data_IF_399527046095
#
_entry.id   IF_399527046095
#
_cell.length_a   1.000
_cell.length_b   1.000
_cell.length_c   1.000
_cell.angle_alpha   90.00
_cell.angle_beta   90.00
_cell.angle_gamma   90.00
#
_symmetry.space_group_name_H-M   'P 1'
#
loop_
_entity.id
_entity.type
_entity.pdbx_description
1 polymer ?
#
# COMPACT_ATOMS: atom_id res chain seq x y z
N UNK A 1 16.75 18.18 -14.93
CA UNK A 1 15.15 17.37 -14.65
C UNK A 1 15.13 17.60 -16.08
N UNK A 2 15.04 16.25 -16.54
CA UNK A 2 14.57 15.65 -17.99
C UNK A 2 13.35 14.89 -17.51
N UNK A 3 12.69 14.92 -17.51
CA UNK A 3 11.17 13.62 -17.22
C UNK A 3 10.67 14.14 -15.68
N UNK A 4 9.29 15.10 -15.73
CA UNK A 4 8.53 15.58 -15.00
C UNK A 4 8.30 14.97 -13.79
N UNK A 5 7.40 15.35 -12.88
CA UNK A 5 6.43 14.70 -12.09
C UNK A 5 5.73 13.71 -12.56
N UNK A 6 5.63 12.59 -11.94
CA UNK A 6 4.45 11.42 -12.15
C UNK A 6 3.07 11.73 -12.19
N UNK A 7 2.87 12.28 -13.52
CA UNK A 7 1.20 12.58 -14.00
C UNK A 7 0.49 11.48 -14.46
N UNK A 8 -0.84 12.17 -14.82
CA UNK A 8 -1.55 10.94 -15.20
C UNK A 8 -1.07 10.49 -16.49
N UNK A 9 -0.85 11.15 -17.49
CA UNK A 9 -0.30 10.73 -18.34
C UNK A 9 1.38 9.23 -18.38
N UNK A 10 2.13 10.18 -17.58
CA UNK A 10 3.08 8.90 -17.11
C UNK A 10 2.47 7.75 -16.21
N UNK A 11 1.28 7.66 -15.53
CA UNK A 11 0.66 6.61 -14.84
C UNK A 11 0.20 5.63 -15.82
N UNK A 12 -0.25 6.04 -17.10
CA UNK A 12 -1.39 5.15 -17.78
C UNK A 12 -0.85 5.22 -19.35
N UNK A 13 0.39 6.00 -20.03
CA UNK A 13 0.52 6.57 -21.44
C UNK A 13 1.99 6.52 -21.51
N UNK A 14 2.21 6.52 -21.04
CA UNK A 14 4.18 6.97 -20.50
C UNK A 14 5.23 5.12 -20.56
N UNK A 15 5.42 4.95 -21.35
CA UNK A 15 6.38 3.60 -21.02
C UNK A 15 7.65 3.93 -20.86
N UNK A 16 8.36 5.35 -20.22
CA UNK A 16 9.36 5.92 -19.63
C UNK A 16 9.09 5.33 -18.01
N UNK A 17 8.25 5.20 -17.55
CA UNK A 17 8.46 4.73 -16.02
C UNK A 17 9.02 3.17 -16.07
N UNK A 18 9.81 3.10 -15.24
CA UNK A 18 10.36 1.73 -14.71
C UNK A 18 10.08 1.44 -13.57
N UNK A 19 9.89 -0.06 -13.53
CA UNK A 19 9.33 -0.66 -12.17
C UNK A 19 10.62 -1.70 -12.16
N UNK A 20 11.16 -0.69 -10.63
CA UNK A 20 11.91 -1.70 -10.32
C UNK A 20 11.52 -2.33 -9.24
N UNK A 21 11.77 -3.84 -9.25
CA UNK A 21 11.22 -4.91 -8.23
C UNK A 21 12.31 -6.27 -8.09
N UNK A 22 13.14 -6.00 -7.59
CA UNK A 22 13.38 -5.38 -6.04
C UNK A 22 13.95 -3.95 -6.10
N UNK A 23 13.60 -3.15 -5.37
CA UNK A 23 13.98 -1.84 -5.25
C UNK A 23 15.62 -1.89 -5.23
N UNK A 24 15.73 -0.57 -6.06
CA UNK A 24 17.62 -0.60 -5.73
C UNK A 24 17.90 0.43 -4.58
N UNK A 25 17.94 0.18 -3.65
CA UNK A 25 18.13 1.16 -2.39
C UNK A 25 18.84 0.21 -1.56
N UNK A 26 19.64 0.88 -0.33
CA UNK A 26 20.59 0.57 0.54
C UNK A 26 19.12 -0.61 1.97
N UNK A 27 19.48 -1.33 2.24
CA UNK A 27 18.74 -2.25 2.89
C UNK A 27 18.05 -1.74 3.88
N UNK A 28 18.85 -0.81 4.70
CA UNK A 28 18.20 0.35 5.69
C UNK A 28 17.22 1.28 5.56
N UNK A 29 17.50 1.77 4.36
CA UNK A 29 16.69 2.39 3.91
C UNK A 29 14.99 1.96 3.48
N UNK A 30 14.99 0.35 2.73
CA UNK A 30 14.08 -0.31 2.82
C UNK A 30 13.63 -1.10 3.89
N UNK A 31 14.09 -0.81 4.89
CA UNK A 31 13.67 -1.20 6.30
C UNK A 31 12.54 -0.62 6.86
N UNK A 32 13.40 0.64 6.71
CA UNK A 32 12.34 2.45 7.31
C UNK A 32 11.45 2.04 6.50
N UNK A 33 11.63 1.99 5.13
CA UNK A 33 10.14 2.25 4.56
C UNK A 33 9.33 1.01 4.73
N UNK A 34 9.21 0.07 5.02
CA UNK A 34 8.52 -0.86 4.99
C UNK A 34 7.85 -1.01 6.77
N UNK A 35 9.00 -0.11 7.45
CA UNK A 35 7.99 0.29 9.10
C UNK A 35 7.34 1.66 9.18
N UNK A 36 7.61 2.39 8.06
CA UNK A 36 6.88 3.64 7.84
C UNK A 36 5.66 3.44 7.61
N UNK A 37 5.94 2.65 6.39
CA UNK A 37 4.44 2.00 5.86
C UNK A 37 3.55 1.14 6.65
N UNK A 38 3.86 0.45 7.87
CA UNK A 38 2.75 -0.30 8.88
C UNK A 38 2.37 0.79 9.53
N UNK A 39 3.16 1.50 10.21
CA UNK A 39 3.09 2.83 10.77
C UNK A 39 2.09 3.70 9.97
N UNK A 40 2.37 4.20 9.51
CA UNK A 40 1.04 4.82 8.56
C UNK A 40 -0.10 4.41 7.64
N UNK A 41 -0.18 3.01 7.73
CA UNK A 41 -1.24 2.06 7.35
C UNK A 41 -2.38 2.26 9.23
N UNK A 42 -1.42 2.25 10.29
CA UNK A 42 -1.83 1.34 11.75
C UNK A 42 -2.54 3.15 12.02
N UNK A 43 -1.86 3.90 11.62
CA UNK A 43 -2.06 5.35 12.12
C UNK A 43 -3.45 5.52 11.74
N UNK A 44 -3.95 5.63 10.38
CA UNK A 44 -4.72 5.95 9.74
C UNK A 44 -6.14 5.68 9.89
N UNK A 45 -5.86 4.13 10.79
CA UNK A 45 -6.65 2.82 10.86
C UNK A 45 -7.08 2.15 9.44
N UNK A 46 -6.38 1.97 8.89
CA UNK A 46 -6.64 1.68 7.43
C UNK A 46 -6.90 -0.07 7.85
N UNK A 47 -7.71 -0.57 6.71
CA UNK A 47 -7.98 -1.83 7.03
C UNK A 47 -8.08 -2.77 5.47
N UNK A 48 -7.86 -4.45 5.30
CA UNK A 48 -7.80 -5.09 3.95
C UNK A 48 -6.29 -4.07 3.14
N UNK A 49 -6.35 -3.11 2.74
CA UNK A 49 -5.24 -2.88 1.71
C UNK A 49 -5.35 -1.68 2.08
N UNK A 50 -3.72 -1.09 1.53
CA UNK A 50 -3.75 0.40 1.16
C UNK A 50 -2.22 0.05 0.37
N UNK A 51 -1.72 0.86 -0.55
CA UNK A 51 -0.41 1.11 -1.01
C UNK A 51 0.20 2.66 -0.51
N UNK A 52 0.96 2.92 0.19
CA UNK A 52 1.78 3.86 0.54
C UNK A 52 2.65 4.00 -0.37
N UNK A 53 2.86 5.04 -0.99
CA UNK A 53 3.79 5.67 -1.75
C UNK A 53 5.16 6.84 -0.88
N UNK A 54 6.32 6.59 -1.55
CA UNK A 54 7.17 7.13 -0.75
C UNK A 54 7.84 8.50 -1.57
N UNK A 55 8.57 9.13 -0.77
CA UNK A 55 9.56 10.23 -1.87
C UNK A 55 10.68 9.78 -1.24
N UNK A 56 12.38 9.55 -1.41
CA UNK A 56 13.20 9.52 -0.95
C UNK A 56 14.28 10.74 -1.61
N UNK A 57 14.73 11.53 -0.40
CA UNK A 57 15.71 12.67 -0.87
C UNK A 57 17.05 12.07 -1.58
N UNK A 58 17.45 12.17 -2.91
CA UNK A 58 18.86 11.72 -3.38
C UNK A 58 20.26 12.18 -2.50
N UNK A 59 20.18 13.12 -1.78
CA UNK A 59 21.25 13.31 -1.25
C UNK A 59 21.80 13.17 0.07
N UNK A 60 20.47 13.04 0.63
CA UNK A 60 20.33 12.84 2.49
C UNK A 60 20.10 11.42 2.20
N UNK A 61 19.15 10.66 1.70
CA UNK A 61 18.30 9.37 1.81
C UNK A 61 17.01 10.26 2.60
N UNK A 62 16.47 10.59 2.85
CA UNK A 62 15.42 11.23 4.20
C UNK A 62 14.36 10.39 3.05
N UNK A 63 13.82 9.55 4.00
CA UNK A 63 12.55 9.02 3.69
C UNK A 63 10.88 10.11 3.84
N UNK A 64 10.09 10.13 2.93
CA UNK A 64 8.68 10.93 3.28
C UNK A 64 7.92 10.22 3.15
N UNK A 65 6.63 9.96 3.64
CA UNK A 65 5.40 9.49 3.63
C UNK A 65 4.79 10.30 2.75
N UNK A 66 4.37 10.09 1.48
CA UNK A 66 3.95 11.13 0.17
C UNK A 66 2.76 11.00 0.45
N UNK A 67 1.69 9.68 -0.03
CA UNK A 67 0.75 9.17 0.51
C UNK A 67 0.34 7.99 0.97
N UNK A 68 -1.02 7.81 1.12
CA UNK A 68 -1.63 6.57 1.51
C UNK A 68 -3.17 6.15 0.11
N UNK A 69 -2.97 5.12 -0.17
CA UNK A 69 -3.89 4.94 -1.35
C UNK A 69 -4.74 3.41 -0.87
N UNK A 70 -6.14 3.92 -0.08
CA UNK A 70 -6.61 2.69 0.28
C UNK A 70 -7.67 1.56 -0.71
N UNK A 71 -7.50 2.05 -1.93
CA UNK A 71 -7.91 1.17 -3.09
C UNK A 71 -6.68 1.85 -4.43
N UNK A 72 -6.08 0.93 -4.30
CA UNK A 72 -4.86 0.94 -5.28
C UNK A 72 -5.35 0.49 -7.08
N UNK A 73 -4.76 1.10 -7.90
CA UNK A 73 -4.77 0.49 -8.94
C UNK A 73 -4.66 -0.92 -9.11
N UNK A 74 -5.26 -1.76 -9.88
CA UNK A 74 -5.31 -3.09 -10.16
C UNK A 74 -5.20 -3.27 -12.05
N UNK A 75 -4.70 -3.15 -12.75
CA UNK A 75 -4.60 -2.82 -13.85
C UNK A 75 -2.90 -3.67 -14.62
N UNK A 76 -3.10 -4.19 -15.28
CA UNK A 76 -1.94 -4.92 -15.36
C UNK A 76 -0.60 -4.44 -15.00
N UNK A 77 -0.36 -2.31 -14.89
CA UNK A 77 0.40 -2.06 -15.00
C UNK A 77 0.70 -1.68 -13.50
N UNK A 78 -0.24 -1.88 -12.78
CA UNK A 78 -0.22 -0.98 -11.47
C UNK A 78 0.45 -2.10 -10.23
N UNK A 79 1.13 -1.37 -9.60
CA UNK A 79 2.50 -1.48 -8.61
C UNK A 79 1.85 -2.53 -7.77
N UNK A 80 0.53 -2.36 -7.12
CA UNK A 80 0.06 -3.08 -6.09
C UNK A 80 0.38 -4.72 -6.27
N UNK A 81 -0.69 -5.26 -7.43
CA UNK A 81 -0.74 -6.35 -7.76
C UNK A 81 0.87 -7.09 -8.11
N UNK A 82 1.59 -6.27 -8.98
CA UNK A 82 2.95 -6.46 -9.27
C UNK A 82 4.12 -6.94 -7.38
N UNK A 83 3.94 -5.71 -6.40
CA UNK A 83 4.31 -5.93 -5.37
C UNK A 83 4.21 -7.41 -4.56
N UNK A 84 2.74 -7.59 -4.85
CA UNK A 84 2.81 -8.86 -4.12
C UNK A 84 3.30 -10.19 -4.76
N UNK A 85 3.20 -9.94 -5.72
CA UNK A 85 3.88 -11.16 -6.74
C UNK A 85 5.01 -11.28 -6.48
N UNK A 86 6.00 -10.51 -6.43
CA UNK A 86 7.24 -9.99 -6.24
C UNK A 86 7.47 -10.66 -4.63
N UNK A 87 6.50 -10.60 -3.73
CA UNK A 87 6.69 -11.00 -2.25
C UNK A 87 6.35 -12.82 -2.13
N UNK A 88 6.06 -13.50 -3.23
CA UNK A 88 5.79 -14.91 -3.50
C UNK A 88 4.18 -15.10 -3.60
N UNK A 89 3.06 -14.06 -3.51
CA UNK A 89 1.82 -14.12 -3.39
C UNK A 89 1.19 -13.81 -4.82
N UNK A 90 0.76 -15.20 -5.52
CA UNK A 90 -0.20 -14.95 -6.94
C UNK A 90 -1.24 -13.58 -6.60
N UNK A 91 -1.68 -12.79 -7.54
CA UNK A 91 -3.33 -12.36 -7.55
C UNK A 91 -4.13 -12.70 -6.90
N UNK A 92 -4.16 -14.11 -7.35
CA UNK A 92 -5.82 -14.33 -6.89
C UNK A 92 -5.51 -14.92 -5.20
N UNK A 93 -4.57 -15.36 -4.91
CA UNK A 93 -4.55 -15.97 -3.45
C UNK A 93 -4.39 -14.37 -2.62
N UNK A 94 -3.75 -13.61 -3.18
CA UNK A 94 -3.93 -11.90 -2.67
C UNK A 94 -5.63 -11.06 -2.88
N UNK A 95 -6.05 -11.83 -3.58
CA UNK A 95 -7.86 -11.40 -3.88
C UNK A 95 -8.60 -12.01 -2.81
N UNK A 96 -8.35 -13.67 -2.44
CA UNK A 96 -8.81 -14.36 -1.40
C UNK A 96 -8.55 -13.48 -0.39
N UNK A 97 -7.37 -13.61 0.49
CA UNK A 97 -6.91 -12.87 1.54
C UNK A 97 -7.99 -11.53 1.62
N UNK A 98 -8.24 -11.00 0.40
CA UNK A 98 -8.31 -9.31 0.90
C UNK A 98 -10.20 -9.85 1.24
N UNK A 99 -10.83 -10.84 0.52
CA UNK A 99 -12.37 -11.08 0.86
C UNK A 99 -12.39 -11.59 2.21
N UNK A 100 -11.39 -12.68 2.21
CA UNK A 100 -11.02 -13.22 3.89
C UNK A 100 -11.45 -11.69 5.17
N UNK A 101 -10.40 -11.26 5.02
CA UNK A 101 -10.38 -10.20 5.59
C UNK A 101 -11.61 -9.25 5.59
N UNK A 102 -12.47 -8.92 4.44
CA UNK A 102 -13.23 -8.14 4.73
C UNK A 102 -14.49 -8.82 5.36
N UNK A 103 -14.34 -9.75 4.92
CA UNK A 103 -15.79 -10.96 6.00
C UNK A 103 -15.05 -10.88 7.47
N UNK A 104 -14.10 -10.91 7.84
CA UNK A 104 -13.84 -11.18 9.54
C UNK A 104 -14.12 -9.75 10.01
N UNK A 105 -13.97 -8.51 8.94
CA UNK A 105 -14.18 -7.11 9.72
C UNK A 105 -15.80 -7.15 9.72
N UNK A 106 -16.35 -7.56 8.55
CA UNK A 106 -18.36 -7.43 8.84
C UNK A 106 -18.45 -8.68 10.12
N UNK A 107 -17.94 -9.55 10.37
CA UNK A 107 -18.35 -10.49 11.43
C UNK A 107 -18.12 -9.30 13.07
N UNK A 108 -16.87 -8.93 13.35
CA UNK A 108 -16.44 -8.50 14.08
C UNK A 108 -17.17 -7.11 14.51
N UNK A 109 -17.46 -6.41 13.42
CA UNK A 109 -18.18 -4.79 13.28
C UNK A 109 -19.64 -5.41 14.06
N UNK A 110 -20.50 -6.70 13.47
CA UNK A 110 -21.53 -7.41 13.59
C UNK A 110 -21.73 -7.48 15.28
N UNK A 111 -20.32 -8.21 15.63
CA UNK A 111 -20.63 -8.65 17.40
C UNK A 111 -20.34 -6.77 18.54
N UNK A 112 -20.27 -6.09 17.79
CA UNK A 112 -20.21 -4.81 18.27
C UNK A 112 -21.26 -4.37 19.07
N UNK A 113 -21.44 -4.37 20.55
CA UNK A 113 -22.75 -4.03 21.08
C UNK A 113 -22.88 -2.49 20.69
N UNK A 114 -24.13 -2.04 20.62
CA UNK A 114 -24.98 -0.95 20.03
C UNK A 114 -25.49 0.00 20.93
N UNK A 115 -26.16 -1.08 22.08
CA UNK A 115 -27.36 -0.32 22.80
C UNK A 115 -26.70 -0.47 24.36
N UNK A 116 -27.14 0.07 25.58
CA UNK A 116 -27.04 0.86 26.67
C UNK A 116 -27.47 -0.43 28.10
N UNK A 117 -28.48 -1.82 27.49
CA UNK A 117 -29.37 -2.27 28.20
C UNK A 117 -28.58 -3.07 29.48
N UNK A 118 -27.12 -3.44 29.57
CA UNK A 118 -26.43 -3.56 30.62
C UNK A 118 -25.26 -2.66 31.58
N UNK A 119 -25.85 -1.34 31.27
CA UNK A 119 -25.66 -0.02 32.50
C UNK A 119 -26.63 0.15 33.35
N UNK A 120 -27.49 -0.64 34.26
CA UNK A 120 -28.63 -0.93 35.48
C UNK A 120 -27.84 -1.01 36.71
#
# INVERSE_FOLDING_TARGET
MQGGFYDYEKKYRDESTELCIPCDLDQEIQDEIKALAIASYSALCCTGMARVDFLVDADTEQVFVSEINTIPGFTPISMYPKLWEASGIPVGEMLEMLVELAEQRHRMRRELRTDFSDFR
#
